data_IF_398156420441
#
_entry.id   IF_398156420441
#
_cell.length_a   1.000
_cell.length_b   1.000
_cell.length_c   1.000
_cell.angle_alpha   90.00
_cell.angle_beta   90.00
_cell.angle_gamma   90.00
#
_symmetry.space_group_name_H-M   'P 1'
#
loop_
_entity.id
_entity.type
_entity.pdbx_description
1 polymer ?
#
# COMPACT_ATOMS: atom_id res chain seq x y z
N UNK A 1 38.74 -0.62 -0.87
CA UNK A 1 37.68 0.10 -1.46
C UNK A 1 36.22 0.67 -0.42
N UNK A 2 35.72 1.89 -0.21
CA UNK A 2 34.67 1.47 0.90
C UNK A 2 33.72 1.73 0.13
N UNK A 3 32.99 0.55 0.43
CA UNK A 3 30.97 0.58 -0.27
C UNK A 3 30.60 1.59 0.33
N UNK A 4 30.14 2.91 -0.74
CA UNK A 4 29.27 3.99 -0.35
C UNK A 4 27.97 2.92 -0.17
N UNK A 5 27.53 3.74 0.99
CA UNK A 5 26.19 3.29 1.59
C UNK A 5 25.32 4.06 0.15
N UNK A 6 24.81 2.53 0.74
CA UNK A 6 23.11 2.86 -0.51
C UNK A 6 22.51 3.35 0.33
N UNK A 7 21.79 5.09 0.19
CA UNK A 7 20.45 5.53 1.34
C UNK A 7 19.74 5.08 0.32
N UNK A 8 18.65 4.08 0.93
CA UNK A 8 17.17 4.28 -0.36
C UNK A 8 16.62 4.52 1.43
N UNK A 9 15.95 5.67 0.65
CA UNK A 9 14.97 6.56 1.39
C UNK A 9 13.05 5.94 0.58
N UNK A 10 12.67 5.75 1.25
CA UNK A 10 11.80 5.06 0.88
C UNK A 10 10.54 6.18 1.59
N UNK A 11 9.92 7.03 0.39
CA UNK A 11 8.80 8.07 0.80
C UNK A 11 7.80 7.33 0.58
N UNK A 12 6.82 6.47 1.85
CA UNK A 12 5.62 5.92 2.02
C UNK A 12 4.88 6.43 1.76
N UNK A 13 4.13 7.97 1.09
CA UNK A 13 2.24 8.42 1.46
C UNK A 13 1.35 6.89 1.59
N UNK A 14 1.42 6.23 2.55
CA UNK A 14 0.21 5.31 3.16
C UNK A 14 -0.98 6.35 2.84
N UNK A 15 -1.52 6.50 1.73
CA UNK A 15 -2.97 6.90 1.25
C UNK A 15 -3.71 5.97 2.30
N UNK A 16 -4.63 6.05 3.39
CA UNK A 16 -5.91 5.55 3.63
C UNK A 16 -6.87 6.01 2.41
N UNK A 17 -7.27 4.39 1.65
CA UNK A 17 -8.34 5.01 0.55
C UNK A 17 -9.70 4.82 1.15
N UNK A 18 -10.11 6.07 1.85
CA UNK A 18 -11.75 6.28 2.63
C UNK A 18 -12.27 6.96 1.35
N UNK A 19 -13.36 6.45 0.97
CA UNK A 19 -14.03 7.42 0.11
C UNK A 19 -14.69 8.45 1.32
N UNK A 20 -14.14 9.26 1.13
CA UNK A 20 -13.96 10.79 1.94
C UNK A 20 -13.30 11.50 2.27
N UNK A 21 -12.71 12.50 1.64
CA UNK A 21 -11.50 13.50 2.48
C UNK A 21 -9.83 13.25 2.32
N UNK A 22 -9.10 13.46 1.77
CA UNK A 22 -7.53 12.89 1.90
C UNK A 22 -7.40 13.93 3.68
N UNK A 23 -7.25 13.21 4.62
CA UNK A 23 -6.39 14.05 5.36
C UNK A 23 -4.68 13.31 5.37
N UNK A 24 -4.02 14.53 4.77
CA UNK A 24 -2.88 14.11 4.71
C UNK A 24 -1.97 14.40 6.02
N UNK A 25 -2.04 13.51 6.42
CA UNK A 25 -1.22 13.31 7.90
C UNK A 25 -0.10 13.43 6.95
N UNK A 26 1.08 14.47 7.38
CA UNK A 26 2.60 15.11 7.04
C UNK A 26 3.00 14.07 8.31
N UNK A 27 3.62 13.19 7.80
CA UNK A 27 4.43 12.26 8.60
C UNK A 27 5.88 13.35 8.06
N UNK A 28 6.33 13.53 9.06
CA UNK A 28 7.41 13.88 9.48
C UNK A 28 8.67 12.90 8.94
N UNK A 29 9.42 13.63 7.80
CA UNK A 29 10.70 12.93 7.04
C UNK A 29 11.87 12.73 8.25
N UNK A 30 11.33 11.42 9.05
CA UNK A 30 13.03 10.93 9.93
C UNK A 30 13.41 10.28 8.88
N UNK A 31 15.06 11.13 7.90
CA UNK A 31 15.98 10.13 7.80
C UNK A 31 16.52 8.79 8.29
N UNK A 32 15.40 8.15 8.16
CA UNK A 32 15.93 6.28 8.09
C UNK A 32 16.08 5.94 7.23
N UNK A 33 17.28 5.48 6.50
CA UNK A 33 17.61 4.46 5.95
C UNK A 33 16.82 3.46 6.08
N UNK A 34 16.03 2.74 5.20
CA UNK A 34 15.82 1.78 5.11
C UNK A 34 16.97 0.95 4.11
N UNK A 35 16.70 -0.53 4.90
CA UNK A 35 17.59 -1.79 4.04
C UNK A 35 16.98 -2.37 3.40
N UNK A 36 17.35 -3.02 2.58
CA UNK A 36 16.82 -4.36 2.01
C UNK A 36 15.77 -5.18 2.57
N UNK A 37 16.20 -5.16 3.71
CA UNK A 37 15.72 -6.19 4.63
C UNK A 37 14.25 -5.85 5.58
N UNK A 38 14.20 -3.99 4.89
CA UNK A 38 12.88 -3.70 5.85
C UNK A 38 12.06 -4.09 4.39
N UNK A 39 10.57 -3.58 5.26
CA UNK A 39 9.15 -3.75 4.77
C UNK A 39 8.68 -2.58 4.54
N UNK A 40 7.46 -2.00 3.63
CA UNK A 40 6.50 -1.15 3.66
C UNK A 40 5.75 -1.78 4.07
N UNK A 41 4.60 -1.18 5.03
CA UNK A 41 3.48 -1.74 5.89
C UNK A 41 2.50 -0.71 4.99
N UNK A 42 1.41 -1.28 4.29
CA UNK A 42 0.44 -0.67 3.59
C UNK A 42 -1.12 -1.25 4.53
N UNK A 43 -1.92 -0.18 4.67
CA UNK A 43 -3.32 -0.35 5.45
C UNK A 43 -4.88 -0.52 4.66
N UNK A 44 -5.05 -0.98 4.34
CA UNK A 44 -6.84 -1.07 3.95
C UNK A 44 -7.66 -1.00 5.08
N UNK A 45 -8.45 0.64 4.72
CA UNK A 45 -9.45 0.70 4.89
C UNK A 45 -10.90 0.38 4.88
N UNK A 46 -11.54 0.06 5.12
CA UNK A 46 -12.85 -0.47 4.81
C UNK A 46 -14.07 0.40 5.51
N UNK A 47 -14.59 1.52 4.84
CA UNK A 47 -15.60 2.09 6.30
C UNK A 47 -17.30 1.82 5.52
N UNK A 48 -17.93 1.78 6.63
CA UNK A 48 -19.23 1.54 6.68
C UNK A 48 -20.25 2.46 6.88
N UNK A 49 -20.55 3.21 5.89
CA UNK A 49 -21.56 4.78 6.08
C UNK A 49 -22.23 4.70 6.61
N UNK A 50 -23.05 3.60 7.45
CA UNK A 50 -24.08 3.97 8.01
C UNK A 50 -24.27 2.39 9.45
N UNK A 51 -24.58 2.97 10.36
CA UNK A 51 -24.64 2.09 11.78
C UNK A 51 -25.59 0.83 11.66
N UNK A 52 -25.52 -0.43 12.38
CA UNK A 52 -26.09 -1.60 12.30
C UNK A 52 -26.18 -2.14 10.68
N UNK A 53 -25.13 -1.73 10.19
CA UNK A 53 -24.88 -2.25 8.47
C UNK A 53 -23.47 -3.53 8.58
N UNK A 54 -23.95 -4.59 8.05
CA UNK A 54 -22.99 -5.65 8.57
C UNK A 54 -22.38 -6.10 6.89
N UNK A 55 -20.97 -6.31 7.15
CA UNK A 55 -20.07 -5.97 5.33
C UNK A 55 -19.62 -7.61 6.01
N UNK A 56 -19.87 -8.48 4.25
CA UNK A 56 -19.31 -9.48 4.12
C UNK A 56 -17.68 -9.42 4.26
N UNK A 57 -17.31 -10.70 4.67
CA UNK A 57 -16.12 -11.04 4.57
C UNK A 57 -15.68 -10.98 3.08
N UNK A 58 -14.12 -10.40 2.58
CA UNK A 58 -13.81 -9.93 1.75
C UNK A 58 -11.90 -9.73 1.61
N UNK A 59 -11.82 -10.69 0.60
CA UNK A 59 -10.56 -10.27 0.11
C UNK A 59 -10.12 -9.30 -0.80
N UNK A 60 -9.53 -8.55 -0.64
CA UNK A 60 -9.05 -7.29 -1.92
C UNK A 60 -7.28 -7.73 -2.23
N UNK A 61 -7.68 -7.53 -3.43
CA UNK A 61 -6.22 -7.83 -3.57
C UNK A 61 -5.72 -6.60 -4.65
N UNK A 62 -4.41 -6.58 -4.45
CA UNK A 62 -3.16 -5.09 -4.96
C UNK A 62 -2.24 -6.00 -5.82
N UNK A 63 -2.33 -5.24 -7.00
CA UNK A 63 -1.39 -4.95 -8.01
C UNK A 63 -0.61 -4.20 -8.00
N UNK A 64 0.82 -4.22 -7.75
CA UNK A 64 2.01 -3.64 -7.95
C UNK A 64 2.93 -3.25 -9.46
N UNK A 65 2.93 -2.22 -10.25
CA UNK A 65 3.17 -2.09 -11.42
C UNK A 65 4.87 -0.72 -11.64
N UNK A 66 5.66 -1.63 -12.07
CA UNK A 66 6.43 -0.58 -12.16
C UNK A 66 5.84 0.45 -12.98
N UNK A 67 6.96 1.85 -13.02
CA UNK A 67 7.11 2.95 -13.93
C UNK A 67 8.02 2.97 -14.40
N UNK A 68 8.45 3.47 -15.88
CA UNK A 68 9.53 3.69 -16.27
C UNK A 68 10.53 3.44 -16.58
N UNK A 69 11.66 3.51 -15.53
CA UNK A 69 12.91 2.96 -15.76
C UNK A 69 12.71 1.93 -14.27
N UNK A 70 11.68 1.67 -13.27
CA UNK A 70 11.93 0.87 -12.32
C UNK A 70 11.88 -0.47 -12.54
N UNK A 71 12.58 -1.63 -11.96
CA UNK A 71 12.73 -2.56 -12.23
C UNK A 71 11.26 -3.52 -11.75
N UNK A 72 11.38 -4.90 -12.53
CA UNK A 72 10.52 -5.62 -12.10
C UNK A 72 10.66 -6.36 -10.56
N UNK A 73 9.06 -6.42 -10.16
CA UNK A 73 9.45 -6.92 -8.80
C UNK A 73 9.72 -8.53 -8.80
N UNK A 74 10.56 -8.47 -8.45
CA UNK A 74 10.96 -10.92 -7.69
C UNK A 74 9.22 -11.34 -8.13
N UNK A 75 9.62 -12.43 -8.97
CA UNK A 75 8.15 -13.31 -9.41
C UNK A 75 7.45 -13.34 -8.34
N UNK A 76 6.34 -13.49 -8.40
CA UNK A 76 4.99 -13.78 -7.84
C UNK A 76 5.34 -12.93 -6.85
N UNK A 77 5.84 -11.38 -6.34
CA UNK A 77 5.35 -10.73 -5.45
C UNK A 77 4.90 -9.23 -6.08
N UNK A 78 4.42 -9.46 -6.97
CA UNK A 78 3.76 -8.16 -7.47
C UNK A 78 2.04 -8.06 -7.03
N UNK A 79 1.59 -8.99 -6.76
CA UNK A 79 1.17 -9.08 -5.87
C UNK A 79 0.74 -9.54 -4.63
N UNK A 80 -0.45 -8.83 -4.07
CA UNK A 80 -0.65 -8.34 -2.93
C UNK A 80 -2.47 -8.54 -2.47
N UNK A 81 -2.61 -9.49 -1.20
CA UNK A 81 -3.85 -9.61 -0.55
C UNK A 81 -3.95 -9.04 1.34
N UNK A 82 -5.55 -9.09 1.21
CA UNK A 82 -5.97 -8.16 2.42
C UNK A 82 -7.21 -8.52 2.77
N UNK A 83 -7.91 -9.78 3.41
CA UNK A 83 -8.72 -10.35 3.71
C UNK A 83 -9.14 -9.64 5.07
N UNK A 84 -10.71 -9.02 4.83
CA UNK A 84 -10.91 -8.36 6.07
C UNK A 84 -12.26 -9.45 6.45
N UNK A 85 -12.57 -10.06 7.59
CA UNK A 85 -13.49 -10.57 8.11
C UNK A 85 -14.74 -9.63 8.33
N UNK A 86 -16.23 -10.71 8.32
CA UNK A 86 -17.46 -9.53 8.21
C UNK A 86 -17.34 -8.74 9.63
N UNK A 87 -17.87 -7.55 9.74
CA UNK A 87 -17.73 -6.94 10.22
C UNK A 87 -19.01 -6.10 9.95
N UNK A 88 -19.70 -5.51 11.54
CA UNK A 88 -20.61 -5.01 12.16
C UNK A 88 -20.17 -3.49 12.55
N UNK A 89 -21.10 -2.32 11.94
CA UNK A 89 -20.49 -1.20 12.25
C UNK A 89 -21.50 -0.92 13.34
N UNK A 90 -20.70 -0.22 14.13
CA UNK A 90 -21.83 0.33 15.70
C UNK A 90 -21.72 1.78 15.77
N UNK A 91 -21.28 2.22 14.35
CA UNK A 91 -22.01 3.51 14.31
C UNK A 91 -21.64 4.13 12.91
N UNK A 92 -22.17 5.64 12.76
CA UNK A 92 -21.98 5.73 11.29
C UNK A 92 -20.72 6.22 11.07
N UNK A 93 -19.95 5.72 9.75
CA UNK A 93 -18.56 5.73 9.62
C UNK A 93 -17.67 4.70 10.45
N UNK A 94 -18.18 3.93 10.48
CA UNK A 94 -17.45 3.15 11.06
C UNK A 94 -16.18 2.52 10.40
N UNK A 95 -15.16 1.60 10.96
CA UNK A 95 -14.39 1.31 9.84
C UNK A 95 -13.40 -0.45 10.50
N UNK A 96 -13.37 -0.93 9.38
CA UNK A 96 -12.26 -2.14 9.92
C UNK A 96 -11.07 -2.11 8.43
N UNK A 97 -9.69 -2.85 9.33
CA UNK A 97 -8.89 -2.86 8.36
C UNK A 97 -7.66 -3.85 8.17
N UNK A 98 -7.17 -3.95 7.23
CA UNK A 98 -6.31 -5.07 7.47
C UNK A 98 -4.85 -4.24 7.14
N UNK A 99 -3.79 -4.95 6.92
CA UNK A 99 -2.32 -4.37 6.46
C UNK A 99 -1.82 -5.96 5.40
N UNK A 100 -0.98 -5.35 4.40
CA UNK A 100 -0.37 -6.15 3.70
C UNK A 100 1.67 -5.64 3.67
N UNK A 101 2.54 -6.02 3.39
CA UNK A 101 3.70 -5.75 3.44
C UNK A 101 4.48 -6.36 1.46
N UNK A 102 5.32 -4.95 1.62
CA UNK A 102 5.79 -4.71 0.23
C UNK A 102 7.14 -5.12 1.01
N UNK A 103 8.39 -6.36 0.65
CA UNK A 103 9.68 -6.47 1.27
C UNK A 103 10.32 -5.70 -0.05
N UNK A 104 11.32 -4.59 0.66
CA UNK A 104 11.96 -3.76 -0.62
C UNK A 104 12.86 -4.45 -1.14
N UNK A 105 13.58 -5.88 -0.44
CA UNK A 105 14.44 -6.83 -1.51
C UNK A 105 13.47 -7.25 -2.92
N UNK A 106 12.15 -7.91 -2.70
CA UNK A 106 11.38 -7.75 -3.68
C UNK A 106 11.48 -6.63 -4.89
N UNK A 107 12.04 -5.58 -5.03
CA UNK A 107 11.84 -4.36 -6.31
C UNK A 107 13.00 -4.40 -6.82
N UNK A 108 14.07 -5.69 -6.46
CA UNK A 108 15.31 -5.70 -7.64
C UNK A 108 15.90 -4.45 -7.47
N UNK A 109 15.87 -3.33 -7.00
CA UNK A 109 16.81 -2.36 -7.01
C UNK A 109 17.67 -2.34 -7.34
N UNK A 110 18.75 -2.54 -7.81
CA UNK A 110 20.53 -2.47 -7.84
C UNK A 110 21.40 -1.48 -8.50
N UNK A 111 20.88 0.01 -8.14
CA UNK A 111 21.54 1.30 -8.56
C UNK A 111 20.83 1.81 -7.89
N UNK A 112 21.91 2.87 -7.75
CA UNK A 112 20.75 4.24 -7.52
C UNK A 112 20.27 4.76 -8.39
N UNK A 113 18.84 5.72 -7.43
CA UNK A 113 18.49 6.41 -8.43
C UNK A 113 16.90 6.74 -7.83
N UNK A 114 15.69 7.31 -8.58
CA UNK A 114 14.57 7.14 -8.16
C UNK A 114 13.81 6.33 -9.06
N UNK A 115 12.83 5.55 -8.44
CA UNK A 115 11.67 4.76 -8.68
C UNK A 115 10.82 5.04 -8.35
N UNK A 116 9.72 4.44 -9.43
CA UNK A 116 8.34 4.60 -9.28
C UNK A 116 7.43 3.33 -9.13
N UNK A 117 6.34 3.19 -8.66
CA UNK A 117 5.57 1.99 -8.84
C UNK A 117 4.44 2.53 -8.05
N UNK A 118 2.96 2.15 -9.27
CA UNK A 118 1.75 1.99 -9.01
C UNK A 118 1.53 0.85 -8.51
N UNK A 119 0.43 1.37 -6.75
CA UNK A 119 -0.22 0.33 -6.46
C UNK A 119 -1.79 0.13 -7.24
N UNK A 120 -2.41 -0.67 -7.57
CA UNK A 120 -3.16 -0.25 -7.90
C UNK A 120 -4.39 -1.74 -7.13
N UNK A 121 -5.46 -1.13 -6.88
CA UNK A 121 -6.60 -2.41 -6.01
C UNK A 121 -7.20 -3.08 -7.31
N UNK A 122 -7.48 -4.30 -7.52
CA UNK A 122 -7.87 -4.83 -8.42
C UNK A 122 -8.99 -5.09 -8.46
N UNK A 123 -10.38 -4.81 -9.03
CA UNK A 123 -11.70 -4.83 -8.85
C UNK A 123 -12.13 -6.42 -8.75
N UNK A 124 -12.64 -6.19 -7.59
CA UNK A 124 -13.51 -7.32 -7.21
C UNK A 124 -14.60 -8.18 -7.78
N UNK A 125 -15.47 -6.91 -8.58
CA UNK A 125 -16.77 -7.19 -9.02
C UNK A 125 -17.74 -7.62 -8.01
N UNK A 126 -17.22 -7.08 -6.80
CA UNK A 126 -18.40 -6.91 -5.18
C UNK A 126 -19.56 -6.12 -5.45
N UNK A 127 -20.75 -6.25 -5.68
CA UNK A 127 -21.55 -5.12 -6.21
C UNK A 127 -21.50 -4.17 -4.48
N UNK A 128 -21.26 -2.93 -5.12
CA UNK A 128 -21.34 -2.04 -3.66
C UNK A 128 -19.73 -1.72 -3.33
N UNK A 129 -18.66 -2.29 -3.56
CA UNK A 129 -17.76 -1.61 -2.87
C UNK A 129 -16.79 -0.89 -4.42
N UNK A 130 -16.28 0.22 -3.67
CA UNK A 130 -15.68 1.03 -4.42
C UNK A 130 -14.41 0.87 -4.22
N UNK A 131 -13.38 0.33 -5.65
CA UNK A 131 -12.08 0.35 -5.53
C UNK A 131 -11.13 1.66 -5.14
N UNK A 132 -10.25 1.69 -4.25
CA UNK A 132 -9.19 2.23 -4.20
C UNK A 132 -8.56 3.27 -5.41
N UNK A 133 -8.66 4.78 -5.65
CA UNK A 133 -7.69 5.01 -6.28
C UNK A 133 -5.54 4.34 -6.21
N UNK A 134 -5.50 4.32 -7.40
CA UNK A 134 -3.94 4.12 -7.52
C UNK A 134 -2.79 4.52 -6.60
N UNK A 135 -2.69 4.38 -6.28
CA UNK A 135 -1.66 5.03 -5.17
C UNK A 135 -0.06 4.97 -5.53
N UNK A 136 0.97 6.00 -5.81
CA UNK A 136 2.05 5.87 -6.62
C UNK A 136 3.19 5.51 -5.49
N UNK A 137 3.89 4.91 -5.05
CA UNK A 137 5.01 4.63 -4.61
C UNK A 137 6.42 4.81 -5.16
N UNK A 138 7.47 5.82 -4.79
CA UNK A 138 8.06 6.42 -4.61
C UNK A 138 9.60 6.25 -3.55
N UNK A 139 10.29 5.05 -4.84
CA UNK A 139 11.56 4.82 -4.09
C UNK A 139 13.15 5.49 -4.81
N UNK A 140 13.69 5.92 -3.31
CA UNK A 140 15.02 6.44 -3.76
C UNK A 140 16.01 5.39 -3.02
N UNK A 141 16.87 5.08 -4.29
CA UNK A 141 17.93 4.17 -3.86
C UNK A 141 19.41 4.59 -4.01
#
# INVERSE_FOLDING_TARGET
>A
MKLKKLFAGVVAVAMMATMAMPSFAATSFTDNAMTASDSLTLTKIYEVTNDKTTTPEETFTFKITPQGSAPALAAGTDTKTVHLDAFTATKNKDTTSGTFEIALSNLNITRAGIYYYTLTEVDSNNGGVTTSRPLTMKVTA
#
